data_IF_067912769539
#
_entry.id   IF_067912769539
#
_cell.length_a   1.000
_cell.length_b   1.000
_cell.length_c   1.000
_cell.angle_alpha   90.00
_cell.angle_beta   90.00
_cell.angle_gamma   90.00
#
_symmetry.space_group_name_H-M   'P 1'
#
loop_
_entity.id
_entity.type
_entity.pdbx_description
1 polymer ?
#
# COMPACT_ATOMS: atom_id res chain seq x y z
N UNK A 1 -12.57 26.82 26.04
CA UNK A 1 -11.04 26.97 25.90
C UNK A 1 -10.72 27.28 24.85
N UNK A 2 -9.61 28.27 24.58
CA UNK A 2 -8.98 28.94 23.27
C UNK A 2 -8.05 27.39 22.82
N UNK A 3 -8.20 27.32 21.50
CA UNK A 3 -7.30 26.28 20.85
C UNK A 3 -6.06 26.78 21.04
N UNK A 4 -5.11 25.76 21.32
CA UNK A 4 -3.23 26.16 21.63
C UNK A 4 -2.95 26.72 19.90
N UNK A 5 -2.62 28.16 19.76
CA UNK A 5 -1.57 28.56 18.91
C UNK A 5 -1.39 27.87 17.75
N UNK A 6 -0.62 26.36 18.63
CA UNK A 6 0.17 25.36 17.61
C UNK A 6 -0.90 24.45 16.63
N UNK A 7 -1.96 24.32 17.20
CA UNK A 7 -3.00 23.28 16.45
C UNK A 7 -3.57 24.54 15.14
N UNK A 8 -3.00 25.39 14.74
CA UNK A 8 -3.52 25.86 13.54
C UNK A 8 -2.28 25.57 12.75
N UNK A 9 -1.45 25.43 12.92
CA UNK A 9 -0.11 24.56 11.87
C UNK A 9 0.10 23.38 12.12
N UNK A 10 -1.18 22.63 12.28
CA UNK A 10 -1.02 21.00 12.15
C UNK A 10 -1.79 21.04 10.74
N UNK A 11 -1.35 19.76 10.08
CA UNK A 11 -1.78 19.46 8.86
C UNK A 11 -3.29 19.45 9.11
N UNK A 12 -3.72 20.27 7.61
CA UNK A 12 -5.33 20.26 7.44
C UNK A 12 -5.79 19.22 6.86
N UNK A 13 -6.85 18.92 7.50
CA UNK A 13 -7.92 17.53 6.72
C UNK A 13 -7.90 17.95 5.38
N UNK A 14 -7.69 16.89 4.26
CA UNK A 14 -7.61 16.93 2.84
C UNK A 14 -9.61 16.73 2.91
N UNK A 15 -10.46 16.95 1.65
CA UNK A 15 -11.51 16.81 1.31
C UNK A 15 -11.31 15.28 1.01
N UNK A 16 -12.75 14.22 1.10
CA UNK A 16 -12.55 13.03 0.65
C UNK A 16 -11.97 12.59 -0.83
N UNK A 17 -12.91 13.98 -1.53
CA UNK A 17 -12.44 13.66 -3.21
C UNK A 17 -10.79 13.16 -3.78
N UNK A 18 -10.10 14.43 -2.94
CA UNK A 18 -8.52 14.79 -3.11
C UNK A 18 -7.81 13.35 -2.18
N UNK A 19 -8.37 12.68 -1.42
CA UNK A 19 -7.50 12.19 -0.76
C UNK A 19 -8.07 10.61 -1.71
N UNK A 20 -9.45 10.08 -2.12
CA UNK A 20 -9.82 8.87 -3.02
C UNK A 20 -8.69 9.15 -4.38
N UNK A 21 -8.95 10.72 -5.14
CA UNK A 21 -8.22 10.77 -6.55
C UNK A 21 -6.86 10.18 -6.45
N UNK A 22 -6.29 10.54 -5.31
CA UNK A 22 -4.52 10.57 -4.99
C UNK A 22 -4.70 8.92 -4.88
N UNK A 23 -5.31 7.95 -4.26
CA UNK A 23 -5.12 6.64 -3.98
C UNK A 23 -5.63 5.79 -5.17
N UNK A 24 -6.91 6.19 -6.04
CA UNK A 24 -7.32 6.04 -7.62
C UNK A 24 -6.16 5.65 -8.15
N UNK A 25 -5.32 7.13 -8.95
CA UNK A 25 -4.50 7.07 -9.68
C UNK A 25 -3.46 6.44 -9.31
N UNK A 26 -3.15 6.08 -7.99
CA UNK A 26 -1.63 5.22 -7.47
C UNK A 26 -2.04 3.68 -8.02
N UNK A 27 -3.46 3.32 -7.79
CA UNK A 27 -4.06 1.96 -8.17
C UNK A 27 -3.80 1.71 -9.42
N UNK A 28 -4.22 2.54 -10.22
CA UNK A 28 -4.18 2.86 -11.69
C UNK A 28 -2.84 2.54 -12.39
N UNK A 29 -1.72 3.22 -12.14
CA UNK A 29 -0.30 3.22 -12.30
C UNK A 29 0.11 2.01 -11.96
N UNK A 30 -0.36 1.60 -10.68
CA UNK A 30 0.12 -0.03 -10.71
C UNK A 30 -0.09 -0.84 -11.37
N UNK A 31 -1.99 -0.64 -12.00
CA UNK A 31 -1.94 -1.03 -13.16
C UNK A 31 -1.32 -1.59 -14.48
N UNK A 32 -0.98 0.16 -15.31
CA UNK A 32 -0.45 0.38 -16.11
C UNK A 32 1.01 -0.07 -16.11
N UNK A 33 1.73 -0.09 -15.04
CA UNK A 33 3.25 -0.42 -14.57
C UNK A 33 3.17 -2.31 -15.09
N UNK A 34 1.92 -2.66 -14.35
CA UNK A 34 2.06 -4.34 -14.50
C UNK A 34 1.78 -4.46 -16.30
N UNK A 35 0.78 -3.98 -16.53
CA UNK A 35 0.81 -3.76 -18.30
C UNK A 35 1.40 -3.56 -19.56
N UNK A 36 2.57 -2.76 -18.57
CA UNK A 36 3.54 -2.33 -19.65
C UNK A 36 4.68 -3.01 -20.16
N UNK A 37 4.85 -3.82 -19.07
CA UNK A 37 6.52 -4.25 -18.83
C UNK A 37 6.61 -5.91 -18.62
N UNK A 38 4.71 -6.54 -18.45
CA UNK A 38 4.94 -7.86 -18.20
C UNK A 38 4.21 -8.84 -18.77
N UNK A 39 3.89 -9.34 -19.39
CA UNK A 39 3.24 -10.57 -20.34
C UNK A 39 3.16 -11.64 -19.95
N UNK A 40 1.80 -12.53 -20.40
CA UNK A 40 0.95 -13.39 -20.73
C UNK A 40 2.02 -14.71 -20.97
N UNK A 41 2.53 -15.00 -20.76
CA UNK A 41 3.02 -16.44 -21.70
C UNK A 41 2.40 -16.75 -22.50
N UNK A 42 2.23 -17.99 -23.54
CA UNK A 42 1.90 -18.77 -24.25
C UNK A 42 2.29 -20.06 -23.92
N UNK A 43 3.33 -20.40 -23.71
CA UNK A 43 3.96 -21.69 -22.96
C UNK A 43 4.52 -21.81 -21.57
N UNK A 44 4.24 -22.36 -20.62
CA UNK A 44 4.64 -22.75 -19.20
C UNK A 44 5.88 -22.42 -19.19
N UNK A 45 6.41 -21.79 -18.56
CA UNK A 45 7.69 -20.71 -18.00
C UNK A 45 8.25 -21.36 -16.87
N UNK A 46 9.67 -22.32 -17.42
CA UNK A 46 10.23 -23.43 -16.15
C UNK A 46 10.97 -22.49 -15.40
N UNK A 47 10.62 -22.44 -14.13
CA UNK A 47 11.18 -21.90 -12.92
C UNK A 47 12.61 -22.74 -12.22
N UNK A 48 13.64 -21.92 -12.00
CA UNK A 48 14.57 -22.74 -11.23
C UNK A 48 14.46 -22.65 -9.72
N UNK A 49 14.67 -23.31 -9.08
CA UNK A 49 14.62 -23.05 -7.28
C UNK A 49 14.96 -21.73 -6.53
N UNK A 50 15.74 -21.37 -7.12
CA UNK A 50 16.11 -19.85 -6.86
C UNK A 50 14.78 -19.00 -7.19
N UNK A 51 14.12 -19.27 -8.37
CA UNK A 51 12.95 -18.68 -8.82
C UNK A 51 11.70 -18.55 -7.77
N UNK A 52 11.50 -19.43 -7.27
CA UNK A 52 10.63 -20.11 -6.47
C UNK A 52 10.87 -19.60 -4.84
N UNK A 53 11.83 -19.24 -4.84
CA UNK A 53 12.41 -18.79 -2.96
C UNK A 53 12.04 -17.11 -3.41
N UNK A 54 12.14 -16.38 -4.26
CA UNK A 54 12.04 -15.17 -4.56
C UNK A 54 10.80 -15.04 -4.78
N UNK A 55 9.87 -15.55 -5.51
CA UNK A 55 8.37 -15.52 -5.32
C UNK A 55 7.38 -15.47 -4.19
N UNK A 56 8.33 -16.37 -3.21
CA UNK A 56 7.73 -16.95 -1.72
C UNK A 56 8.03 -15.69 -1.17
N UNK A 57 8.79 -14.45 -1.35
CA UNK A 57 8.99 -13.41 -0.26
C UNK A 57 7.90 -12.26 -0.94
N UNK A 58 7.50 -12.65 -2.02
CA UNK A 58 5.91 -12.10 -2.59
C UNK A 58 4.67 -12.47 -2.05
N UNK A 59 4.91 -13.46 -1.24
CA UNK A 59 3.82 -14.10 -0.98
C UNK A 59 2.22 -13.42 -0.34
N UNK A 60 1.04 -13.71 -0.75
CA UNK A 60 0.16 -12.75 -0.02
C UNK A 60 -1.19 -13.76 0.79
N UNK A 61 -1.54 -13.53 1.68
CA UNK A 61 -2.31 -14.15 2.03
C UNK A 61 -3.65 -14.20 1.61
N UNK A 62 -3.79 -13.27 0.55
CA UNK A 62 -4.85 -13.63 0.08
C UNK A 62 -5.02 -14.13 -1.73
N UNK A 63 -4.25 -14.80 -1.90
CA UNK A 63 -3.94 -15.75 -2.79
C UNK A 63 -4.71 -17.30 -2.28
N UNK A 64 -5.33 -17.28 -3.86
CA UNK A 64 -5.73 -19.35 -3.49
C UNK A 64 -4.79 -19.97 -3.31
N UNK A 65 -3.57 -20.16 -3.40
CA UNK A 65 -2.42 -21.17 -3.07
C UNK A 65 -0.90 -20.15 -3.36
N UNK A 66 -0.14 -21.32 -2.72
CA UNK A 66 0.93 -20.38 -3.14
C UNK A 66 1.73 -19.55 -4.39
N UNK A 67 2.10 -18.40 -4.36
CA UNK A 67 2.15 -17.97 -5.35
C UNK A 67 2.96 -18.60 -6.71
N UNK A 68 3.90 -19.62 -6.55
CA UNK A 68 4.44 -20.02 -7.76
C UNK A 68 3.48 -20.61 -8.35
N UNK A 69 2.48 -21.75 -7.76
CA UNK A 69 1.38 -22.28 -7.89
C UNK A 69 0.20 -21.62 -9.11
N UNK A 70 -0.34 -20.32 -8.33
CA UNK A 70 -0.77 -19.29 -9.11
C UNK A 70 -0.31 -18.66 -10.26
N UNK A 71 1.41 -18.55 -10.20
CA UNK A 71 2.00 -18.37 -11.64
C UNK A 71 2.22 -19.44 -12.64
N UNK A 72 2.12 -20.57 -12.38
CA UNK A 72 2.09 -21.87 -13.06
C UNK A 72 0.68 -21.97 -13.53
N UNK A 73 -0.50 -21.97 -13.03
CA UNK A 73 -1.69 -22.80 -13.37
C UNK A 73 -2.98 -21.67 -13.57
N UNK A 74 -2.33 -20.26 -13.70
CA UNK A 74 -3.41 -19.58 -14.49
C UNK A 74 -3.49 -19.23 -15.60
N UNK A 75 -4.34 -19.10 -16.39
CA UNK A 75 -4.56 -19.12 -17.78
C UNK A 75 -4.08 -17.15 -18.05
N UNK A 76 -4.21 -16.77 -16.82
CA UNK A 76 -3.29 -15.12 -16.81
C UNK A 76 -2.76 -14.78 -15.71
N UNK A 77 -1.18 -14.12 -15.72
CA UNK A 77 -0.47 -13.90 -14.68
C UNK A 77 -0.52 -12.75 -14.78
N UNK A 78 -0.87 -11.82 -15.45
CA UNK A 78 -0.83 -10.28 -15.19
C UNK A 78 -1.67 -9.98 -13.77
N UNK A 79 -2.99 -10.27 -13.76
CA UNK A 79 -3.65 -10.38 -12.53
C UNK A 79 -3.05 -10.37 -10.87
N UNK A 80 -2.01 -11.53 -11.45
CA UNK A 80 -1.43 -12.14 -10.34
C UNK A 80 -0.06 -11.23 -9.85
N UNK A 81 0.39 -11.13 -10.51
CA UNK A 81 1.48 -9.80 -10.38
C UNK A 81 0.99 -8.38 -9.96
N UNK A 82 -0.07 -7.90 -10.65
CA UNK A 82 -1.15 -7.15 -10.16
C UNK A 82 -1.54 -6.92 -9.04
N UNK A 83 -1.63 -8.03 -8.03
CA UNK A 83 -2.18 -8.14 -6.86
C UNK A 83 -0.83 -7.88 -5.68
N UNK A 84 0.02 -8.68 -6.20
CA UNK A 84 1.27 -8.74 -5.51
C UNK A 84 1.75 -7.73 -4.96
N UNK A 85 2.01 -6.72 -6.22
CA UNK A 85 2.56 -5.24 -6.40
C UNK A 85 1.20 -4.20 -5.42
N UNK A 86 0.04 -4.85 -5.90
CA UNK A 86 -1.21 -3.61 -5.11
C UNK A 86 -0.87 -3.62 -3.30
N UNK A 87 -0.90 -5.58 -3.50
CA UNK A 87 -0.75 -5.85 -1.91
C UNK A 87 0.51 -5.18 -1.13
N UNK A 88 1.62 -5.38 -1.59
CA UNK A 88 3.23 -4.40 -1.23
C UNK A 88 2.75 -3.29 -1.05
N UNK A 89 2.22 -2.49 -2.07
CA UNK A 89 2.14 -1.02 -1.70
C UNK A 89 1.35 -0.73 -1.05
N UNK A 90 -0.08 -1.34 -0.93
CA UNK A 90 -0.87 -1.14 0.12
C UNK A 90 -0.65 -1.16 1.42
N UNK A 91 0.25 -2.29 1.84
CA UNK A 91 1.10 -2.77 3.11
C UNK A 91 1.97 -1.48 3.40
N UNK A 92 2.94 -1.03 2.47
CA UNK A 92 4.12 -0.34 2.86
C UNK A 92 3.09 1.17 2.86
N UNK A 93 1.90 1.60 2.80
CA UNK A 93 1.97 2.61 3.17
C UNK A 93 1.25 2.90 4.69
N UNK A 94 1.12 1.68 5.24
CA UNK A 94 0.40 1.44 6.16
C UNK A 94 0.76 1.88 7.15
N UNK A 95 0.83 2.33 8.19
CA UNK A 95 1.36 2.47 9.71
C UNK A 95 1.69 1.00 10.24
N UNK A 96 2.85 0.28 10.26
CA UNK A 96 2.64 -0.77 11.52
C UNK A 96 4.35 -1.30 11.30
N UNK A 97 4.37 -2.57 12.19
CA UNK A 97 5.85 -2.80 12.80
C UNK A 97 7.13 -2.59 11.81
N UNK A 98 6.93 -2.41 10.55
CA UNK A 98 7.94 -2.19 9.05
C UNK A 98 6.99 -1.37 7.95
N UNK A 99 6.54 -0.31 8.59
CA UNK A 99 5.90 0.87 7.18
C UNK A 99 7.10 0.96 6.02
N UNK A 100 7.31 0.42 4.95
CA UNK A 100 8.44 0.32 4.37
C UNK A 100 8.12 1.65 3.06
N UNK A 101 7.17 2.46 2.96
CA UNK A 101 6.81 3.63 2.55
C UNK A 101 6.58 4.61 3.07
N UNK A 102 6.86 4.41 4.18
CA UNK A 102 6.43 5.58 5.69
C UNK A 102 8.02 6.10 5.96
N UNK A 103 8.78 7.36 6.45
CA UNK A 103 9.70 7.41 6.90
C UNK A 103 9.58 6.45 8.39
N UNK A 104 11.17 6.45 9.20
CA UNK A 104 11.47 6.15 10.20
C UNK A 104 10.59 6.71 11.39
N UNK A 105 10.29 6.20 12.03
CA UNK A 105 9.80 6.89 13.00
C UNK A 105 7.91 7.36 13.08
N UNK A 106 7.47 6.77 12.27
CA UNK A 106 6.04 6.24 11.88
C UNK A 106 5.81 5.15 11.86
N UNK A 107 6.67 4.12 12.76
CA UNK A 107 6.44 2.61 13.63
C UNK A 107 6.02 2.72 14.71
N UNK A 108 4.25 2.42 14.46
CA UNK A 108 3.78 2.71 16.20
C UNK A 108 3.95 1.07 16.47
N UNK A 109 4.56 0.77 18.44
CA UNK A 109 4.71 -0.63 18.72
C UNK A 109 3.67 -0.98 18.91
N UNK A 110 2.84 -0.14 19.14
CA UNK A 110 0.95 -0.88 19.51
C UNK A 110 0.39 -1.51 18.87
N UNK A 111 0.58 -1.93 17.38
CA UNK A 111 0.20 -2.88 16.73
C UNK A 111 -1.33 -1.82 15.99
N UNK A 112 -2.21 -2.30 15.06
CA UNK A 112 -3.01 -1.85 13.96
C UNK A 112 -4.01 -2.30 14.93
N UNK A 113 -3.93 -3.59 15.69
CA UNK A 113 -4.81 -4.43 16.23
C UNK A 113 -5.66 -4.03 17.24
N UNK A 114 -5.75 -2.79 17.47
CA UNK A 114 -6.69 -2.12 18.97
C UNK A 114 -7.85 -1.15 18.50
N UNK A 115 -6.93 -0.26 17.89
CA UNK A 115 -7.61 1.07 17.51
C UNK A 115 -9.34 1.26 16.66
N UNK A 116 -9.43 0.22 15.91
CA UNK A 116 -10.21 0.49 14.81
C UNK A 116 -11.59 -0.24 15.12
N UNK A 117 -11.34 -1.19 16.07
CA UNK A 117 -12.95 -1.50 16.47
C UNK A 117 -13.62 -0.90 17.61
N UNK A 118 -13.40 -0.80 18.34
CA UNK A 118 -13.63 -0.57 19.95
C UNK A 118 -14.21 0.24 19.69
N UNK A 119 -15.63 0.57 20.19
CA UNK A 119 -17.25 1.52 20.30
C UNK A 119 -16.28 2.22 21.70
N UNK A 120 -16.18 1.80 22.87
CA UNK A 120 -16.09 2.53 24.40
C UNK A 120 -15.10 4.10 24.25
N UNK A 121 -15.67 4.70 25.69
CA UNK A 121 -14.74 5.57 25.17
C UNK A 121 -13.21 5.51 25.08
N UNK A 122 -12.44 4.71 25.65
CA UNK A 122 -10.63 4.34 26.20
C UNK A 122 -10.77 4.05 24.56
N UNK A 123 -11.30 2.95 23.66
CA UNK A 123 -11.02 3.37 22.37
C UNK A 123 -11.09 4.27 21.46
N UNK A 124 -11.91 5.16 21.44
CA UNK A 124 -12.04 6.49 21.26
C UNK A 124 -10.64 7.63 21.79
N UNK A 125 -10.55 7.61 22.76
CA UNK A 125 -9.56 8.53 22.81
C UNK A 125 -8.24 7.81 22.44
N UNK A 126 -7.71 6.28 22.50
CA UNK A 126 -6.72 6.04 22.12
C UNK A 126 -6.52 5.82 20.38
N UNK A 127 -8.02 6.26 19.69
CA UNK A 127 -7.84 6.80 18.62
C UNK A 127 -7.36 8.37 18.53
N UNK A 128 -8.08 8.86 19.18
CA UNK A 128 -7.79 10.17 19.17
C UNK A 128 -6.21 10.53 19.46
N UNK A 129 -5.53 9.81 20.41
CA UNK A 129 -4.00 10.01 20.76
C UNK A 129 -3.52 9.48 19.63
N UNK A 130 -3.87 8.65 18.81
CA UNK A 130 -2.75 7.97 17.68
C UNK A 130 -2.96 9.07 16.28
N UNK A 131 -4.18 9.32 16.17
CA UNK A 131 -4.50 10.26 15.34
C UNK A 131 -3.62 12.19 15.93
N UNK A 132 -3.85 12.73 16.65
CA UNK A 132 -2.91 13.51 16.99
C UNK A 132 -1.44 13.07 16.93
N UNK A 133 -0.75 11.88 17.68
CA UNK A 133 0.23 11.53 17.17
C UNK A 133 0.88 11.41 16.05
N UNK A 134 0.10 11.25 15.15
CA UNK A 134 0.19 11.22 12.99
C UNK A 134 0.18 12.52 12.58
N UNK A 135 -0.12 13.28 13.23
CA UNK A 135 -0.25 14.75 12.97
C UNK A 135 0.75 15.44 13.13
N UNK A 136 1.13 15.24 14.62
CA UNK A 136 2.37 16.35 15.18
C UNK A 136 3.64 15.23 14.68
N UNK A 137 3.66 14.21 14.55
CA UNK A 137 5.07 13.86 13.61
C UNK A 137 5.17 14.24 12.28
N UNK A 138 3.87 14.22 11.18
CA UNK A 138 3.76 14.47 10.10
C UNK A 138 4.56 16.32 10.11
N UNK A 139 3.74 17.25 11.20
CA UNK A 139 4.33 18.25 10.84
C UNK A 139 5.92 18.61 11.58
N UNK A 140 6.40 17.75 12.59
CA UNK A 140 8.17 17.81 12.96
C UNK A 140 8.81 17.70 12.07
N UNK A 141 7.91 16.51 11.05
CA UNK A 141 9.33 16.14 10.27
C UNK A 141 9.28 16.81 8.86
N UNK A 142 8.83 17.99 9.20
CA UNK A 142 9.26 19.07 7.96
C UNK A 142 10.26 19.94 7.93
N UNK A 143 11.10 19.74 9.01
CA UNK A 143 12.32 20.21 8.90
C UNK A 143 13.13 19.53 8.48
N UNK A 144 14.28 20.15 7.90
CA UNK A 144 14.85 19.78 6.86
C UNK A 144 16.42 19.02 7.34
N UNK A 145 16.23 19.03 8.29
CA UNK A 145 17.78 17.89 8.76
C UNK A 145 17.29 16.26 8.93
N UNK A 146 15.61 16.33 9.32
CA UNK A 146 14.99 14.89 9.20
C UNK A 146 14.68 14.59 8.23
N UNK A 147 14.45 15.27 7.57
CA UNK A 147 14.04 15.02 6.15
C UNK A 147 15.00 14.52 5.34
N UNK A 148 16.81 14.62 5.81
CA UNK A 148 17.14 13.98 4.79
C UNK A 148 17.64 12.41 5.34
N UNK A 149 17.58 12.52 6.33
CA UNK A 149 17.81 11.09 7.11
C UNK A 149 17.01 10.49 6.51
N UNK A 150 15.58 10.62 7.04
CA UNK A 150 14.60 9.93 6.74
C UNK A 150 14.67 9.36 4.99
N UNK A 151 14.48 10.80 4.68
CA UNK A 151 15.21 10.20 2.60
C UNK A 151 15.68 9.26 2.52
N UNK A 152 17.00 9.05 2.78
CA UNK A 152 17.95 8.30 2.54
C UNK A 152 17.35 6.70 2.97
N UNK A 153 16.63 6.40 4.11
CA UNK A 153 15.77 5.26 4.45
C UNK A 153 15.08 4.78 3.66
N UNK A 154 14.50 5.67 3.46
CA UNK A 154 12.51 5.32 2.30
C UNK A 154 13.52 5.27 1.06
N UNK A 155 14.15 6.08 0.36
CA UNK A 155 15.42 5.48 -0.83
C UNK A 155 16.14 3.93 -1.21
N UNK A 156 16.65 3.77 0.12
CA UNK A 156 16.71 2.48 0.35
C UNK A 156 15.87 1.06 -0.10
N UNK A 157 15.06 1.53 1.31
CA UNK A 157 13.46 0.46 1.37
C UNK A 157 13.02 0.65 -0.24
N UNK A 158 12.46 1.72 -0.66
CA UNK A 158 12.29 1.48 -2.51
C UNK A 158 13.20 0.55 -3.07
N UNK A 159 14.21 1.34 -3.16
CA UNK A 159 15.50 0.39 -4.04
C UNK A 159 14.78 -1.18 -3.55
N UNK A 160 15.26 -1.36 -2.44
CA UNK A 160 15.13 -3.04 -1.97
C UNK A 160 13.93 -3.18 -2.83
N UNK A 161 12.70 -2.79 -2.30
CA UNK A 161 10.85 -3.11 -2.85
C UNK A 161 11.38 -3.51 -4.24
N UNK A 162 11.95 -2.40 -5.07
CA UNK A 162 12.23 -2.28 -6.33
C UNK A 162 12.75 -3.65 -6.77
N UNK A 163 13.88 -3.94 -6.50
CA UNK A 163 14.97 -5.39 -6.67
C UNK A 163 14.41 -6.64 -6.20
N UNK A 164 13.29 -6.38 -5.01
CA UNK A 164 12.90 -8.24 -5.43
C UNK A 164 11.89 -8.15 -5.99
N UNK A 165 10.83 -7.21 -6.05
CA UNK A 165 9.62 -6.92 -7.11
C UNK A 165 10.43 -7.82 -7.97
N UNK A 166 10.91 -7.05 -9.18
CA UNK A 166 11.53 -6.71 -10.52
C UNK A 166 12.29 -8.36 -11.02
N UNK A 167 13.06 -8.75 -9.47
CA UNK A 167 13.83 -9.90 -9.69
C UNK A 167 13.06 -10.99 -9.39
N UNK A 168 11.82 -11.29 -8.98
CA UNK A 168 11.18 -12.46 -8.06
C UNK A 168 10.05 -12.31 -9.87
N UNK A 169 9.86 -11.81 -10.19
CA UNK A 169 9.41 -11.92 -11.59
C UNK A 169 9.83 -11.39 -13.27
N UNK A 170 10.80 -11.43 -13.16
CA UNK A 170 12.00 -11.27 -14.06
C UNK A 170 11.35 -12.21 -15.39
N UNK A 171 11.16 -13.28 -15.08
CA UNK A 171 10.86 -14.24 -16.42
C UNK A 171 9.60 -14.07 -16.89
N UNK A 172 8.61 -13.58 -16.69
CA UNK A 172 7.38 -12.54 -17.23
C UNK A 172 7.78 -11.35 -17.67
N UNK A 173 8.90 -10.35 -17.41
CA UNK A 173 9.12 -9.12 -17.71
C UNK A 173 9.53 -9.62 -19.61
N UNK A 174 8.47 -8.38 -20.13
CA UNK A 174 8.44 -8.29 -21.94
C UNK A 174 9.50 -8.02 -21.98
N UNK A 175 10.34 -8.61 -22.59
CA UNK A 175 11.76 -8.77 -23.21
C UNK A 175 11.68 -7.23 -24.29
N UNK A 176 11.08 -6.91 -24.84
CA UNK A 176 10.88 -5.80 -25.47
C UNK A 176 11.35 -4.35 -24.81
N UNK A 177 11.16 -4.87 -23.43
CA UNK A 177 11.25 -3.45 -22.57
C UNK A 177 12.39 -3.85 -21.79
N UNK A 178 13.01 -2.22 -21.40
CA UNK A 178 14.41 -2.18 -20.62
C UNK A 178 14.37 -2.80 -19.47
N UNK A 179 15.39 -3.12 -19.01
CA UNK A 179 15.49 -3.71 -17.43
C UNK A 179 14.89 -2.50 -16.80
N UNK A 180 16.12 -1.47 -17.02
CA UNK A 180 16.59 -0.36 -16.36
C UNK A 180 15.44 0.89 -16.40
N UNK A 181 14.44 0.84 -17.34
CA UNK A 181 13.45 1.27 -17.61
C UNK A 181 11.95 0.57 -16.64
N UNK A 182 12.10 -0.83 -16.75
CA UNK A 182 10.72 -0.95 -15.72
C UNK A 182 11.99 -0.69 -13.90
N UNK A 183 13.06 -0.30 -13.81
CA UNK A 183 13.19 -0.32 -12.42
C UNK A 183 12.76 1.00 -11.90
N UNK A 184 13.04 1.81 -13.19
CA UNK A 184 13.17 3.10 -13.19
C UNK A 184 11.67 3.24 -12.93
N UNK A 185 10.45 3.07 -13.86
CA UNK A 185 9.32 3.26 -13.41
C UNK A 185 8.46 3.26 -12.70
N UNK A 186 9.32 1.86 -11.95
CA UNK A 186 8.56 0.87 -10.85
C UNK A 186 8.83 2.52 -9.46
N UNK A 187 10.59 2.60 -9.56
CA UNK A 187 10.91 3.42 -8.65
C UNK A 187 9.86 5.04 -8.36
N UNK A 188 9.57 5.58 -9.81
CA UNK A 188 9.40 6.51 -9.74
C UNK A 188 7.14 6.14 -9.02
N UNK A 189 6.81 4.99 -9.48
CA UNK A 189 5.81 4.47 -8.32
C UNK A 189 5.86 4.58 -7.11
N UNK A 190 6.76 3.56 -6.76
CA UNK A 190 6.80 3.44 -5.08
C UNK A 190 7.18 5.21 -4.63
N UNK A 191 7.68 5.88 -5.09
CA UNK A 191 7.96 7.12 -4.86
C UNK A 191 6.58 7.93 -4.34
N UNK A 192 6.19 8.14 -5.48
CA UNK A 192 4.30 8.54 -5.60
C UNK A 192 3.81 8.14 -4.62
N UNK A 193 3.76 6.48 -4.20
CA UNK A 193 2.82 6.04 -3.33
C UNK A 193 3.37 6.04 -1.54
N UNK A 194 4.76 6.60 -1.71
CA UNK A 194 5.21 7.35 -0.71
C UNK A 194 4.72 8.91 -0.10
N UNK A 195 4.72 9.09 -0.92
CA UNK A 195 3.56 10.80 -1.45
C UNK A 195 2.67 10.70 -0.47
N UNK A 196 1.66 9.39 -1.19
CA UNK A 196 0.61 9.33 -1.01
C UNK A 196 0.20 8.53 0.21
N UNK A 197 1.57 7.70 1.04
CA UNK A 197 1.47 7.26 2.12
C UNK A 197 1.96 8.32 3.49
N UNK A 198 2.52 9.52 3.17
CA UNK A 198 2.46 10.62 3.96
C UNK A 198 1.03 11.51 4.03
N UNK A 199 0.25 11.65 2.81
CA UNK A 199 -0.96 12.09 2.45
C UNK A 199 -1.58 11.72 3.45
N UNK A 200 -2.15 10.92 3.55
CA UNK A 200 -2.74 9.72 4.46
C UNK A 200 -2.84 9.57 5.81
N UNK A 201 -1.46 9.72 6.14
CA UNK A 201 -0.81 9.63 7.58
C UNK A 201 -0.79 11.12 8.59
N UNK A 202 -0.73 12.40 7.59
CA UNK A 202 -0.88 13.59 8.03
C UNK A 202 -2.76 13.70 8.25
N UNK A 203 -3.75 12.94 7.84
CA UNK A 203 -4.78 13.21 7.94
C UNK A 203 -5.41 12.88 9.38
N UNK A 204 -6.18 13.95 9.95
CA UNK A 204 -7.07 13.59 11.11
C UNK A 204 -8.25 12.03 11.19
N UNK A 205 -8.65 11.67 9.85
CA UNK A 205 -9.07 10.84 10.30
C UNK A 205 -8.50 9.68 9.64
N UNK A 206 -8.95 8.22 10.02
CA UNK A 206 -8.49 6.50 9.30
C UNK A 206 -8.72 6.15 8.34
N UNK A 207 -8.15 5.29 7.92
CA UNK A 207 -8.65 4.92 5.99
C UNK A 207 -8.14 3.51 6.59
N UNK A 208 -9.05 2.65 5.83
CA UNK A 208 -8.07 1.02 5.67
C UNK A 208 -8.31 1.10 4.21
N UNK A 209 -7.31 -0.28 3.79
CA UNK A 209 -7.62 -1.21 2.80
C UNK A 209 -8.09 -2.47 3.03
N UNK A 210 -9.00 -3.22 2.24
CA UNK A 210 -9.88 -4.23 2.63
C UNK A 210 -9.47 -4.77 0.85
N UNK A 211 -9.00 -6.48 1.27
CA UNK A 211 -8.90 -7.49 0.81
C UNK A 211 -9.59 -8.55 0.51
N UNK A 212 -11.22 -8.25 0.94
CA UNK A 212 -11.92 -9.31 0.97
C UNK A 212 -12.15 -10.15 -0.18
N UNK A 213 -12.58 -11.52 0.14
CA UNK A 213 -12.41 -12.73 -0.59
C UNK A 213 -13.50 -11.84 -2.12
N UNK A 214 -12.99 -12.44 -3.26
CA UNK A 214 -14.05 -12.80 -4.24
C UNK A 214 -14.19 -13.83 -3.97
N UNK A 215 -14.84 -14.55 -4.06
CA UNK A 215 -15.94 -15.94 -3.76
C UNK A 215 -14.52 -16.97 -4.81
N UNK A 216 -14.43 -18.07 -4.17
CA UNK A 216 -13.44 -19.19 -4.51
C UNK A 216 -13.74 -19.46 -5.79
N UNK A 217 -15.59 -19.64 -5.89
CA UNK A 217 -15.90 -20.26 -7.25
C UNK A 217 -15.49 -18.67 -8.47
N UNK A 218 -15.30 -18.25 -8.30
CA UNK A 218 -14.76 -17.39 -9.36
C UNK A 218 -13.48 -17.33 -10.56
N UNK A 219 -12.27 -18.45 -10.01
CA UNK A 219 -10.65 -18.39 -9.88
C UNK A 219 -10.13 -16.47 -10.15
N UNK A 220 -10.91 -15.42 -9.61
CA UNK A 220 -10.65 -14.29 -9.94
C UNK A 220 -10.28 -14.25 -8.29
N UNK A 221 -9.02 -12.73 -8.68
CA UNK A 221 -8.20 -12.20 -7.66
C UNK A 221 -8.38 -10.78 -7.46
N UNK A 222 -8.02 -9.95 -6.76
CA UNK A 222 -8.60 -9.03 -6.37
C UNK A 222 -6.80 -8.22 -6.85
N UNK A 223 -6.96 -7.27 -7.98
CA UNK A 223 -5.81 -6.41 -7.80
C UNK A 223 -6.02 -5.15 -7.36
N UNK A 224 -7.26 -4.68 -7.02
CA UNK A 224 -7.40 -3.18 -6.38
C UNK A 224 -8.11 -3.76 -4.79
N UNK A 225 -7.65 -3.39 -3.70
CA UNK A 225 -8.14 -3.33 -2.27
C UNK A 225 -9.51 -1.84 -2.84
N UNK A 226 -10.66 -2.28 -1.77
CA UNK A 226 -11.32 -1.62 -1.01
C UNK A 226 -10.63 -0.64 -0.60
N UNK A 227 -10.78 0.92 -0.37
CA UNK A 227 -10.31 1.44 0.53
C UNK A 227 -11.65 2.29 0.95
N UNK A 228 -11.12 2.90 2.51
CA UNK A 228 -12.72 3.05 3.31
C UNK A 228 -12.15 4.15 4.02
N UNK A 229 -12.52 5.07 4.85
CA UNK A 229 -12.68 6.00 5.38
C UNK A 229 -13.40 5.11 7.04
N UNK A 230 -12.84 4.78 7.86
CA UNK A 230 -13.18 4.38 9.22
C UNK A 230 -13.56 5.42 10.38
N UNK A 231 -12.61 6.42 10.28
CA UNK A 231 -13.27 7.11 11.34
C UNK A 231 -13.28 8.68 10.97
N UNK A 232 -14.45 9.79 11.60
CA UNK A 232 -14.67 11.28 11.59
C UNK A 232 -12.60 11.63 12.11
N UNK A 233 -12.85 13.27 11.78
CA UNK A 233 -11.63 13.95 12.19
C UNK A 233 -11.66 14.13 13.62
N UNK A 234 -12.07 13.49 14.64
CA UNK A 234 -12.43 13.63 16.04
C UNK A 234 -11.99 12.12 16.38
N UNK A 235 -12.12 11.30 15.47
CA UNK A 235 -11.73 9.57 15.90
C UNK A 235 -12.43 8.89 16.25
N UNK A 236 -14.01 9.11 16.19
CA UNK A 236 -15.18 8.24 16.33
C UNK A 236 -15.03 7.41 15.22
N UNK A 237 -15.76 6.25 15.32
CA UNK A 237 -16.09 5.36 14.36
C UNK A 237 -17.30 5.50 13.59
N UNK A 238 -17.04 5.64 12.39
CA UNK A 238 -18.37 5.83 11.32
C UNK A 238 -19.17 4.68 11.53
N UNK A 239 -20.41 4.92 11.84
CA UNK A 239 -21.74 4.13 11.47
C UNK A 239 -21.50 3.28 10.78
N UNK A 240 -21.51 3.45 9.49
CA UNK A 240 -21.18 2.87 8.10
C UNK A 240 -19.53 3.58 7.22
N UNK A 241 -18.45 2.48 7.17
CA UNK A 241 -17.61 3.28 6.96
C UNK A 241 -17.85 3.31 5.64
N UNK A 242 -17.15 4.75 5.10
CA UNK A 242 -17.23 5.22 3.64
C UNK A 242 -16.59 4.79 2.42
N UNK A 243 -16.94 4.10 1.58
CA UNK A 243 -16.30 3.77 0.95
C UNK A 243 -15.90 4.66 -0.16
N UNK A 244 -14.67 5.28 -0.68
CA UNK A 244 -14.02 5.92 -1.44
C UNK A 244 -13.23 5.17 -2.55
N UNK A 245 -13.01 3.90 -2.28
CA UNK A 245 -12.48 3.29 -4.03
C UNK A 245 -13.21 1.66 -3.78
N UNK A 246 -13.77 1.32 -5.02
CA UNK A 246 -14.23 -0.03 -5.03
C UNK A 246 -13.12 -1.22 -5.36
N UNK A 247 -13.39 -2.34 -4.85
CA UNK A 247 -12.51 -3.42 -5.23
C UNK A 247 -12.77 -3.61 -6.64
N UNK A 248 -11.34 -3.85 -7.44
CA UNK A 248 -11.73 -4.70 -8.56
C UNK A 248 -10.97 -6.00 -8.64
N UNK A 249 -11.73 -6.88 -9.22
CA UNK A 249 -11.15 -8.73 -9.55
C UNK A 249 -11.10 -8.76 -10.92
N UNK A 250 -9.75 -9.26 -11.24
CA UNK A 250 -10.00 -10.05 -12.65
C UNK A 250 -9.54 -11.56 -12.42
N UNK A 251 -9.88 -12.34 -13.17
CA UNK A 251 -9.58 -13.52 -13.65
C UNK A 251 -8.51 -14.30 -13.61
N UNK A 252 -8.13 -15.03 -12.82
CA UNK A 252 -6.45 -16.09 -13.41
C UNK A 252 -6.95 -17.56 -14.36
#
# INVERSE_FOLDING_TARGET
MSRASWEQYLPQSLDDHTIQNSVKVLFDQIQLHVENFYFNPHDPIKLPPEGHERLSELQTPHLPGPLVDCMMSSRSILPVIKHCLAYQVARGMMAGPQPRLLPLGFTYAGGDRGLSDGIGRKAVGARQAFNMWRMLTAYFRQDARTQTESAVLLTRNIGMDVDTFTDAFAKWRNESQDVAGAKSHLEGLLNNAASVAMTLFSQPSMYQFSWMHASQKHRSLLVVPTFTKVTDEQGRALEQPQELMRLVAERI
#
